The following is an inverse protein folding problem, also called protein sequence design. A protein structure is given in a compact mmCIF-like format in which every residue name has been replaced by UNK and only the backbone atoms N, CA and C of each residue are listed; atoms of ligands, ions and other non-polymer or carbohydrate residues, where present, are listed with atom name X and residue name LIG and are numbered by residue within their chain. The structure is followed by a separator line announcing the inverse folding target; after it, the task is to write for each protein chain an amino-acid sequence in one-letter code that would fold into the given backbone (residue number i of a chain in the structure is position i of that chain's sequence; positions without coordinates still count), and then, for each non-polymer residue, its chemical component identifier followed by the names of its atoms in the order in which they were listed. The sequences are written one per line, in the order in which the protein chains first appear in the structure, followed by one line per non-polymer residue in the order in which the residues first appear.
data_IF_372696749524
#
_entry.id   IF_372696749524
#
_cell.length_a   1.000
_cell.length_b   1.000
_cell.length_c   1.000
_cell.angle_alpha   90.00
_cell.angle_beta   90.00
_cell.angle_gamma   90.00
#
_symmetry.space_group_name_H-M   'P 1'
#
loop_
_entity.id
_entity.type
_entity.pdbx_description
1 polymer ?
#
# COMPACT_ATOMS: atom_id res chain seq x y z
N UNK A 1 0.71 -3.69 5.05
CA UNK A 1 1.75 -3.10 5.07
C UNK A 1 2.34 -3.20 6.58
N UNK A 2 3.36 -3.72 6.63
CA UNK A 2 3.55 -4.54 7.96
C UNK A 2 4.71 -3.13 8.28
N UNK A 3 5.37 -2.33 7.93
CA UNK A 3 6.41 -1.31 8.57
C UNK A 3 5.41 -0.29 9.34
N UNK A 4 3.55 0.20 9.28
CA UNK A 4 3.11 0.72 9.98
C UNK A 4 2.87 0.41 11.61
N UNK A 5 2.45 -0.95 11.47
CA UNK A 5 2.47 -1.89 12.61
C UNK A 5 3.78 -1.90 13.54
N UNK A 6 4.64 -1.00 13.07
CA UNK A 6 5.55 -1.15 14.07
C UNK A 6 5.66 0.03 14.47
N UNK A 7 4.34 0.81 14.85
CA UNK A 7 3.80 1.92 16.03
C UNK A 7 3.38 1.35 16.75
N UNK A 8 3.78 1.14 18.14
CA UNK A 8 3.05 0.99 19.19
C UNK A 8 2.34 1.82 19.73
N UNK A 9 1.56 3.02 19.37
CA UNK A 9 1.07 3.84 19.57
C UNK A 9 -0.64 3.37 19.84
N UNK A 10 -1.19 3.22 20.81
CA UNK A 10 -2.72 2.88 20.42
C UNK A 10 -3.83 3.56 19.69
N UNK A 11 -3.68 5.06 19.09
CA UNK A 11 -3.86 5.81 18.66
C UNK A 11 -3.32 6.17 17.17
N UNK A 12 -3.13 4.89 17.14
CA UNK A 12 -1.74 5.44 15.62
C UNK A 12 -2.81 5.28 14.55
N UNK A 13 -4.06 5.31 14.29
CA UNK A 13 -5.28 5.51 13.50
C UNK A 13 -5.20 6.93 12.98
N UNK A 14 -4.64 8.13 13.68
CA UNK A 14 -4.20 9.05 13.24
C UNK A 14 -3.65 9.59 12.76
N UNK A 15 -2.71 8.31 11.95
CA UNK A 15 -1.55 8.71 11.53
C UNK A 15 -1.82 8.53 9.81
N UNK A 16 -2.90 7.77 9.42
CA UNK A 16 -3.79 7.20 8.36
C UNK A 16 -3.89 8.63 7.39
N UNK A 17 -4.12 9.46 7.78
CA UNK A 17 -4.26 10.95 6.91
C UNK A 17 -2.58 11.28 6.24
N UNK A 18 -1.77 10.77 7.08
CA UNK A 18 -0.55 11.02 6.64
C UNK A 18 0.54 9.52 6.01
N UNK A 19 -0.22 9.01 5.50
CA UNK A 19 -0.03 7.58 6.00
C UNK A 19 1.57 7.47 4.54
N UNK A 20 1.50 7.95 3.86
CA UNK A 20 2.81 8.05 3.00
C UNK A 20 4.23 9.19 3.63
N UNK A 21 3.56 9.62 4.51
CA UNK A 21 4.94 9.93 4.77
C UNK A 21 5.49 9.61 6.42
N UNK A 22 4.33 8.75 6.97
CA UNK A 22 4.62 7.67 7.63
C UNK A 22 5.14 6.72 7.51
N UNK A 23 4.84 5.96 6.43
CA UNK A 23 5.85 4.72 5.83
C UNK A 23 7.26 5.16 4.99
N UNK A 24 7.27 6.67 4.62
CA UNK A 24 8.84 6.90 4.47
C UNK A 24 9.61 6.90 5.30
N UNK A 25 9.13 7.35 6.39
CA UNK A 25 10.22 7.66 7.74
C UNK A 25 10.48 6.42 8.50
N UNK A 26 9.51 5.53 8.66
CA UNK A 26 9.39 3.75 9.26
C UNK A 26 10.39 2.98 7.73
N UNK A 27 10.23 3.13 6.92
CA UNK A 27 11.51 2.59 5.83
C UNK A 27 12.85 3.08 6.08
N UNK A 28 13.11 4.41 6.48
CA UNK A 28 14.39 4.60 6.71
C UNK A 28 14.96 4.59 7.94
N UNK A 29 14.02 4.40 9.03
CA UNK A 29 14.31 4.15 10.84
C UNK A 29 14.71 2.56 10.59
N UNK A 30 13.76 1.65 10.15
CA UNK A 30 14.06 0.03 10.36
C UNK A 30 15.06 -0.85 8.96
N UNK A 31 14.77 -0.01 7.84
CA UNK A 31 15.30 -0.70 7.05
C UNK A 31 15.75 -2.41 6.78
N UNK A 32 14.25 -2.86 6.76
CA UNK A 32 14.30 -3.90 7.18
C UNK A 32 15.33 -5.01 5.47
N UNK A 33 16.20 -5.68 6.40
CA UNK A 33 17.10 -6.57 5.49
C UNK A 33 16.99 -7.61 4.37
N UNK A 34 15.67 -8.54 5.35
CA UNK A 34 14.70 -9.27 4.31
C UNK A 34 13.37 -9.39 4.73
N UNK A 35 12.91 -9.23 3.42
CA UNK A 35 11.41 -9.20 3.32
C UNK A 35 10.69 -10.01 2.54
N UNK A 36 8.96 -10.85 2.60
CA UNK A 36 8.73 -11.88 2.23
C UNK A 36 7.03 -11.19 2.30
N UNK A 37 6.82 -11.25 0.95
CA UNK A 37 5.48 -11.29 0.80
C UNK A 37 4.54 -12.68 0.08
N UNK A 38 3.76 -12.57 1.64
CA UNK A 38 2.92 -13.63 1.13
C UNK A 38 1.48 -13.30 0.62
N UNK A 39 1.38 -13.47 -0.68
CA UNK A 39 0.34 -13.27 -1.58
C UNK A 39 -0.40 -14.21 -1.90
N UNK A 40 -0.96 -15.42 -1.20
CA UNK A 40 -1.61 -16.62 -1.66
C UNK A 40 -3.06 -15.87 -2.29
N UNK A 41 -3.38 -15.20 -1.11
CA UNK A 41 -4.68 -14.88 -1.55
C UNK A 41 -4.10 -13.04 -1.35
N UNK A 42 -5.36 -12.37 -2.21
CA UNK A 42 -5.06 -10.84 -2.50
C UNK A 42 -6.39 -10.53 -2.56
N UNK A 43 -6.58 -9.04 -2.17
CA UNK A 43 -7.50 -8.38 -2.51
C UNK A 43 -7.71 -6.89 -3.66
N UNK A 44 -8.40 -7.36 -4.24
CA UNK A 44 -8.71 -5.80 -5.05
C UNK A 44 -9.91 -5.64 -4.98
N UNK A 45 -10.34 -3.93 -5.70
CA UNK A 45 -11.49 -3.15 -5.77
C UNK A 45 -11.06 -2.81 -4.41
N UNK A 46 -12.28 -1.98 -3.23
CA UNK A 46 -12.31 -1.78 -2.33
C UNK A 46 -11.87 -2.04 -1.02
N UNK A 47 -10.50 -2.97 -1.20
CA UNK A 47 -10.36 -3.56 -0.04
C UNK A 47 -9.14 -2.27 1.00
N UNK A 48 -8.91 -2.55 1.90
CA UNK A 48 -8.26 -4.00 2.49
C UNK A 48 -9.81 -4.19 3.12
N UNK A 49 -11.61 -3.49 3.21
CA UNK A 49 -12.41 -3.52 4.22
C UNK A 49 -13.45 -4.16 3.61
N UNK A 50 -13.72 -4.17 2.26
CA UNK A 50 -14.81 -4.70 1.11
C UNK A 50 -14.41 -4.71 -0.17
N UNK A 51 -13.31 -5.50 0.03
CA UNK A 51 -12.50 -5.84 -1.33
C UNK A 51 -12.99 -6.86 -1.67
N UNK A 52 -12.62 -7.57 -3.07
CA UNK A 52 -12.79 -9.02 -3.82
C UNK A 52 -11.50 -9.13 -3.43
N UNK A 53 -11.85 -11.14 -2.73
CA UNK A 53 -10.50 -11.83 -2.37
C UNK A 53 -10.66 -12.76 -3.30
N UNK A 54 -9.20 -13.04 -4.37
CA UNK A 54 -8.97 -13.80 -5.23
C UNK A 54 -7.19 -14.62 -4.99
N UNK A 55 -7.76 -15.35 -5.23
CA UNK A 55 -6.49 -16.70 -4.68
C UNK A 55 -5.29 -16.14 -5.70
N UNK A 56 -3.83 -15.79 -4.99
CA UNK A 56 -3.14 -15.65 -6.45
C UNK A 56 -1.70 -16.38 -6.75
N UNK A 57 -1.97 -17.40 -5.25
CA UNK A 57 -0.56 -18.04 -5.25
C UNK A 57 0.90 -17.42 -5.50
N UNK A 58 1.35 -16.33 -5.03
CA UNK A 58 2.64 -15.71 -5.13
C UNK A 58 3.18 -15.65 -3.77
N UNK A 59 4.60 -16.28 -3.50
CA UNK A 59 5.41 -16.04 -2.56
C UNK A 59 6.63 -15.21 -3.48
N UNK A 60 6.58 -13.81 -2.52
CA UNK A 60 8.18 -13.06 -2.93
C UNK A 60 8.90 -13.16 -2.06
N UNK A 61 10.30 -12.67 -2.01
CA UNK A 61 10.98 -12.52 -1.13
C UNK A 61 12.48 -11.36 -1.84
N UNK A 62 12.25 -10.68 -1.52
CA UNK A 62 13.65 -9.62 -1.23
C UNK A 62 14.29 -9.32 -0.18
N UNK A 63 16.01 -8.86 -0.36
CA UNK A 63 16.48 -8.26 0.64
C UNK A 63 16.12 -6.77 0.71
N UNK A 64 15.91 -6.25 -0.01
CA UNK A 64 15.54 -4.82 -0.18
C UNK A 64 14.09 -4.20 -0.12
N UNK A 65 13.38 -4.11 0.91
CA UNK A 65 11.63 -3.13 1.15
C UNK A 65 11.08 -2.69 -0.13
N UNK A 66 11.97 -1.85 -0.67
CA UNK A 66 11.39 -0.55 -2.38
C UNK A 66 11.73 -2.00 -3.27
N UNK A 67 12.58 -2.24 -3.54
CA UNK A 67 12.60 -3.37 -5.02
C UNK A 67 11.23 -4.20 -4.60
N UNK A 68 11.22 -4.67 -3.72
CA UNK A 68 9.99 -6.14 -3.25
C UNK A 68 8.76 -4.99 -3.56
N UNK A 69 8.38 -3.86 -3.16
CA UNK A 69 7.29 -3.05 -3.16
C UNK A 69 6.96 -3.21 -4.96
N UNK A 70 8.05 -1.98 -4.94
CA UNK A 70 7.95 -1.76 -6.26
C UNK A 70 7.36 -2.66 -7.79
N UNK A 71 8.38 -4.11 -7.25
CA UNK A 71 8.06 -5.39 -7.81
C UNK A 71 6.81 -5.59 -7.87
N UNK A 72 6.27 -5.69 -6.86
CA UNK A 72 5.11 -5.86 -6.44
C UNK A 72 3.83 -5.09 -7.26
N UNK A 73 3.74 -3.55 -7.09
CA UNK A 73 3.41 -3.05 -8.25
C UNK A 73 3.35 -3.08 -9.11
N UNK A 74 4.49 -3.50 -9.77
CA UNK A 74 4.22 -3.80 -11.75
C UNK A 74 3.32 -5.04 -11.65
N UNK A 75 3.47 -6.18 -10.79
CA UNK A 75 3.42 -7.04 -10.90
C UNK A 75 1.86 -7.20 -11.23
N UNK A 76 0.94 -6.48 -10.45
CA UNK A 76 -0.56 -5.87 -10.12
C UNK A 76 -1.29 -4.79 -11.29
N UNK A 77 -0.01 -4.53 -12.19
CA UNK A 77 -0.41 -3.30 -13.17
C UNK A 77 0.05 -2.32 -12.81
N UNK A 78 0.21 -1.95 -11.14
CA UNK A 78 0.26 -0.84 -10.99
C UNK A 78 1.46 0.13 -11.13
N UNK A 79 1.88 1.36 -11.71
CA UNK A 79 2.91 2.12 -11.65
C UNK A 79 3.56 2.26 -10.28
N UNK A 80 4.65 1.70 -9.83
CA UNK A 80 5.69 2.59 -8.00
C UNK A 80 5.45 4.09 -8.45
N UNK A 81 5.52 4.80 -9.41
CA UNK A 81 5.29 6.03 -9.36
C UNK A 81 4.15 6.95 -8.65
N UNK A 82 3.03 5.76 -8.74
CA UNK A 82 1.62 5.99 -8.28
C UNK A 82 0.98 6.03 -6.85
N UNK A 83 1.97 5.70 -6.18
CA UNK A 83 2.29 5.27 -4.55
C UNK A 83 3.14 6.02 -4.18
N UNK A 84 2.39 7.11 -3.35
CA UNK A 84 2.79 8.29 -2.72
C UNK A 84 4.23 8.44 -2.12
N UNK A 85 4.52 7.13 -1.12
CA UNK A 85 5.66 6.98 -0.52
C UNK A 85 6.86 6.03 -1.24
N UNK A 86 6.16 5.34 -1.91
CA UNK A 86 7.31 4.79 -3.28
C UNK A 86 7.75 5.95 -4.08
N UNK A 87 6.78 6.83 -4.62
CA UNK A 87 7.43 7.95 -5.63
C UNK A 87 8.62 8.70 -4.41
N UNK A 88 8.32 8.89 -3.63
CA UNK A 88 9.81 9.33 -2.55
C UNK A 88 10.66 8.70 -2.28
N UNK A 89 10.51 7.44 -1.97
CA UNK A 89 11.23 6.91 -1.65
C UNK A 89 12.73 6.78 -3.36
N UNK A 90 11.96 6.17 -4.38
CA UNK A 90 13.08 6.34 -5.40
C UNK A 90 13.13 7.71 -6.13
N UNK A 91 12.74 8.68 -5.11
CA UNK A 91 13.51 9.92 -5.39
C UNK A 91 14.77 9.97 -4.68
N UNK A 92 14.72 9.61 -3.83
CA UNK A 92 16.22 9.49 -2.63
C UNK A 92 16.66 8.51 -3.21
N UNK A 93 16.61 7.16 -3.23
CA UNK A 93 17.06 5.84 -3.42
C UNK A 93 16.92 5.19 -4.91
N UNK A 94 18.09 4.99 -5.59
CA UNK A 94 17.94 4.15 -6.31
C UNK A 94 17.95 3.11 -6.55
N UNK A 95 16.42 2.48 -7.25
CA UNK A 95 16.61 0.67 -6.55
C UNK A 95 16.47 0.08 -8.18
N UNK A 96 17.30 -0.94 -8.28
CA UNK A 96 16.83 -1.94 -9.54
C UNK A 96 17.06 -2.66 -9.14
N UNK A 97 16.11 -4.03 -10.18
CA UNK A 97 15.80 -5.29 -9.54
C UNK A 97 15.61 -5.77 -11.05
N UNK A 98 15.62 -6.94 -11.03
CA UNK A 98 14.92 -7.89 -12.05
C UNK A 98 13.84 -9.02 -11.62
N UNK A 99 12.48 -8.98 -12.24
CA UNK A 99 12.06 -10.22 -11.90
C UNK A 99 12.62 -11.76 -12.59
N UNK A 100 13.03 -12.27 -11.64
CA UNK A 100 13.45 -13.66 -11.48
C UNK A 100 12.26 -14.73 -11.98
N UNK A 101 12.23 -15.09 -12.80
CA UNK A 101 11.06 -16.29 -13.28
C UNK A 101 9.86 -16.05 -14.29
N UNK A 102 8.94 -16.71 -14.46
CA UNK A 102 8.03 -16.53 -15.08
C UNK A 102 6.52 -16.71 -14.17
N UNK A 103 6.08 -15.80 -13.54
CA UNK A 103 5.03 -15.67 -12.68
C UNK A 103 3.62 -14.52 -13.39
N UNK A 104 2.86 -14.97 -13.88
CA UNK A 104 1.93 -13.71 -14.52
C UNK A 104 0.55 -14.31 -13.93
N UNK A 105 0.42 -12.55 -12.92
CA UNK A 105 -1.17 -13.22 -12.26
C UNK A 105 -2.04 -13.04 -13.11
N UNK A 106 -3.13 -13.98 -13.57
CA UNK A 106 -3.95 -14.58 -14.56
C UNK A 106 -5.31 -13.80 -14.01
N UNK A 107 -5.44 -13.01 -13.87
CA UNK A 107 -6.41 -11.60 -13.50
C UNK A 107 -6.30 -10.54 -13.69
N UNK A 108 -6.70 -9.42 -13.96
CA UNK A 108 -7.17 -8.21 -13.69
C UNK A 108 -7.41 -7.89 -11.91
N UNK A 109 -6.29 -7.32 -11.92
CA UNK A 109 -6.04 -6.08 -10.41
C UNK A 109 -7.01 -4.85 -10.98
N UNK A 110 -7.88 -4.41 -10.08
CA UNK A 110 -8.90 -3.40 -10.52
C UNK A 110 -8.35 -2.98 -8.60
N UNK A 111 -7.51 -1.11 -8.68
CA UNK A 111 -7.36 -0.46 -7.99
C UNK A 111 -8.70 0.51 -8.28
N UNK A 112 -9.58 0.51 -7.00
CA UNK A 112 -10.85 1.93 -7.37
C UNK A 112 -9.89 3.37 -7.32
N UNK A 113 -10.06 4.22 -7.63
CA UNK A 113 -9.63 5.63 -7.41
C UNK A 113 -10.41 5.82 -6.19
N UNK A 114 -9.22 5.58 -4.94
CA UNK A 114 -9.33 6.00 -3.74
C UNK A 114 -8.96 7.75 -3.50
N UNK A 115 -8.85 8.62 -4.52
CA UNK A 115 -8.53 9.85 -4.23
C UNK A 115 -9.96 10.62 -4.16
N UNK A 116 -10.02 11.33 -2.32
CA UNK A 116 -10.88 11.54 -2.17
C UNK A 116 -11.48 12.64 -3.16
N UNK A 117 -12.56 13.10 -3.16
CA UNK A 117 -13.27 14.33 -4.23
C UNK A 117 -12.70 15.43 -3.45
N UNK A 118 -11.77 15.95 -3.20
CA UNK A 118 -11.46 16.97 -2.77
C UNK A 118 -12.32 18.29 -3.63
N UNK A 119 -13.80 18.23 -2.20
CA UNK A 119 -14.58 19.07 -2.04
C UNK A 119 -14.16 19.75 -1.14
N UNK A 120 -13.66 20.86 -1.12
CA UNK A 120 -13.17 22.34 -0.22
C UNK A 120 -12.92 21.61 1.10
N UNK A 121 -11.48 21.34 1.86
CA UNK A 121 -11.23 21.14 3.00
C UNK A 121 -12.09 20.55 4.18
N UNK A 122 -12.38 19.84 3.87
CA UNK A 122 -13.22 18.23 4.71
C UNK A 122 -12.95 17.27 4.16
N UNK A 123 -11.83 16.40 4.70
CA UNK A 123 -11.36 15.21 5.10
C UNK A 123 -12.88 14.49 5.67
N UNK A 124 -13.42 14.17 5.28
CA UNK A 124 -14.70 12.96 5.29
C UNK A 124 -14.27 11.75 5.94
N UNK A 125 -13.33 11.09 6.57
CA UNK A 125 -13.94 9.97 7.35
C UNK A 125 -14.00 9.79 9.00
N UNK A 126 -15.43 8.98 8.77
CA UNK A 126 -16.02 9.04 10.33
C UNK A 126 -16.97 9.93 10.85
N UNK A 127 -18.20 10.14 10.20
CA UNK A 127 -19.04 11.39 11.08
C UNK A 127 -20.43 10.36 10.52
N UNK A 128 -21.09 9.72 11.10
CA UNK A 128 -22.52 9.21 11.83
C UNK A 128 -22.97 10.60 11.28
N UNK A 129 -23.81 11.35 10.05
CA UNK A 129 -24.71 12.48 10.08
C UNK A 129 -25.93 11.56 10.43
N UNK A 130 -26.49 11.43 12.00
CA UNK A 130 -28.17 11.23 12.36
C UNK A 130 -28.53 12.88 12.10
N UNK A 131 -29.50 12.92 11.08
CA UNK A 131 -30.36 14.35 10.92
C UNK A 131 -31.38 13.78 12.06
N UNK A 132 -31.23 15.23 13.33
CA UNK A 132 -32.75 15.28 14.06
C UNK A 132 -33.77 16.59 12.65
N UNK A 133 -34.69 15.80 12.56
CA UNK A 133 -35.69 16.80 12.29
C UNK A 133 -36.62 17.60 13.47
N UNK A 134 -35.92 18.79 13.75
CA UNK A 134 -37.16 19.63 13.60
C UNK A 134 -37.12 20.82 13.22
#
# INVERSE_FOLDING_TARGET
KNLFGLIQDKHKVIYHWKLDGVLYDLYHIFKPSMNLLDALYIMDRKGPLNGRIRKANLLAAASNTLALDAATCRLVGLKPLKVGHLKRLMESEKVEYEMVGEFKLDMEFNIPDTRLPRVADFALCLLRIIKSKF
#
